data_IF_287483235490
#
_entry.id   IF_287483235490
#
_cell.length_a   1.000
_cell.length_b   1.000
_cell.length_c   1.000
_cell.angle_alpha   90.00
_cell.angle_beta   90.00
_cell.angle_gamma   90.00
#
_symmetry.space_group_name_H-M   'P 1'
#
loop_
_entity.id
_entity.type
_entity.pdbx_description
1 polymer ?
#
# COMPACT_ATOMS: atom_id res chain seq x y z
N UNK A 1 -9.06 -26.89 16.19
CA UNK A 1 -8.03 -26.11 15.24
C UNK A 1 -8.30 -24.95 14.18
N UNK A 2 -9.74 -25.34 14.03
CA UNK A 2 -10.21 -24.37 12.97
C UNK A 2 -10.97 -23.00 14.07
N UNK A 3 -11.28 -23.13 14.85
CA UNK A 3 -12.52 -21.82 16.01
C UNK A 3 -10.94 -20.68 16.54
N UNK A 4 -9.59 -21.16 16.29
CA UNK A 4 -8.90 -20.48 17.04
C UNK A 4 -8.01 -19.51 15.67
N UNK A 5 -8.07 -20.46 14.57
CA UNK A 5 -7.99 -19.54 13.35
C UNK A 5 -9.09 -18.39 13.22
N UNK A 6 -10.41 -19.12 13.00
CA UNK A 6 -11.43 -18.04 12.63
C UNK A 6 -11.53 -16.74 13.80
N UNK A 7 -11.03 -16.79 15.13
CA UNK A 7 -10.42 -15.61 15.90
C UNK A 7 -9.57 -14.68 16.04
N UNK A 8 -8.88 -15.10 14.76
CA UNK A 8 -7.58 -13.98 14.67
C UNK A 8 -8.20 -12.99 13.22
N UNK A 9 -9.12 -14.15 12.31
CA UNK A 9 -9.65 -12.96 11.48
C UNK A 9 -10.73 -11.91 12.04
N UNK A 10 -11.35 -12.40 12.68
CA UNK A 10 -12.14 -11.81 13.55
C UNK A 10 -11.89 -10.24 14.03
N UNK A 11 -10.73 -10.96 14.74
CA UNK A 11 -10.11 -9.34 15.44
C UNK A 11 -9.60 -8.42 14.48
N UNK A 12 -8.93 -9.32 13.52
CA UNK A 12 -8.26 -7.96 12.10
C UNK A 12 -9.84 -7.95 11.33
N UNK A 13 -10.36 -7.72 11.20
CA UNK A 13 -11.32 -7.15 10.40
C UNK A 13 -11.77 -6.50 11.51
N UNK A 14 -12.68 -6.57 12.40
CA UNK A 14 -13.08 -5.87 13.57
C UNK A 14 -12.29 -4.39 13.89
N UNK A 15 -10.84 -4.90 14.17
CA UNK A 15 -10.09 -4.11 14.12
C UNK A 15 -9.77 -2.99 13.03
N UNK A 16 -10.15 -3.46 12.14
CA UNK A 16 -9.88 -2.68 10.58
C UNK A 16 -11.20 -1.65 10.46
N UNK A 17 -11.98 -2.23 10.68
CA UNK A 17 -13.73 -1.83 10.46
C UNK A 17 -13.52 -0.54 11.68
N UNK A 18 -13.70 -0.87 12.71
CA UNK A 18 -13.23 -0.03 13.94
C UNK A 18 -12.55 1.17 13.31
N UNK A 19 -11.40 0.72 13.15
CA UNK A 19 -10.44 2.21 12.87
C UNK A 19 -10.88 2.83 11.25
N UNK A 20 -11.56 2.39 10.37
CA UNK A 20 -12.23 2.50 9.48
C UNK A 20 -13.31 3.78 9.83
N UNK A 21 -13.85 3.06 10.57
CA UNK A 21 -15.19 3.80 11.09
C UNK A 21 -14.51 5.40 11.95
N UNK A 22 -13.78 5.37 12.72
CA UNK A 22 -13.12 6.34 13.43
C UNK A 22 -12.63 7.75 12.64
N UNK A 23 -12.21 7.06 11.45
CA UNK A 23 -11.44 7.80 10.75
C UNK A 23 -12.72 8.61 9.74
N UNK A 24 -13.59 7.75 9.72
CA UNK A 24 -14.97 8.35 8.99
C UNK A 24 -15.91 9.41 9.79
N UNK A 25 -15.81 8.74 11.41
CA UNK A 25 -16.45 9.78 11.91
C UNK A 25 -14.82 11.17 12.49
N UNK A 26 -14.29 11.15 12.33
CA UNK A 26 -13.41 12.27 12.89
C UNK A 26 -13.51 13.17 11.55
N UNK A 27 -13.76 12.22 10.37
CA UNK A 27 -13.71 13.20 8.90
C UNK A 27 -15.23 13.88 8.91
N UNK A 28 -15.81 13.06 9.40
CA UNK A 28 -17.22 13.76 9.44
C UNK A 28 -17.87 14.59 11.07
N UNK A 29 -16.75 14.95 11.55
CA UNK A 29 -16.81 15.68 12.55
C UNK A 29 -16.33 17.09 12.38
N UNK A 30 -14.92 16.51 11.54
CA UNK A 30 -14.02 17.77 10.99
C UNK A 30 -14.89 18.47 10.36
N UNK A 31 -15.94 18.29 9.25
CA UNK A 31 -16.63 19.06 8.44
C UNK A 31 -17.73 19.49 9.19
N UNK A 32 -18.45 19.01 9.85
CA UNK A 32 -19.59 19.47 11.09
C UNK A 32 -18.78 20.41 11.65
N UNK A 33 -18.20 20.10 11.96
CA UNK A 33 -17.06 21.94 12.90
C UNK A 33 -17.04 23.17 12.03
N UNK A 34 -16.20 23.05 10.88
CA UNK A 34 -15.76 23.59 10.00
C UNK A 34 -16.40 23.38 8.24
N UNK A 35 -17.16 24.19 8.01
CA UNK A 35 -17.88 24.12 6.66
C UNK A 35 -16.72 24.38 5.16
N UNK A 36 -16.04 25.42 5.63
CA UNK A 36 -14.80 25.86 4.42
C UNK A 36 -13.80 24.60 5.05
N UNK A 37 -13.66 23.62 5.57
CA UNK A 37 -12.78 23.01 6.02
C UNK A 37 -11.87 22.45 4.87
N UNK A 38 -12.72 22.14 3.75
CA UNK A 38 -12.52 21.27 2.04
C UNK A 38 -11.76 22.57 1.50
N UNK A 39 -11.32 23.55 1.72
CA UNK A 39 -10.57 24.46 1.01
C UNK A 39 -9.18 24.25 1.38
N UNK A 40 -9.26 24.11 2.64
CA UNK A 40 -7.65 23.99 3.09
C UNK A 40 -7.41 22.70 3.43
N UNK A 41 -7.42 21.22 3.74
CA UNK A 41 -7.15 20.22 3.44
C UNK A 41 -7.22 19.35 2.45
N UNK A 42 -6.38 18.70 2.21
CA UNK A 42 -6.13 17.87 1.07
C UNK A 42 -6.98 16.52 0.86
N UNK A 43 -8.17 17.25 1.51
CA UNK A 43 -8.92 15.95 0.77
C UNK A 43 -9.59 15.55 -0.26
N UNK A 44 -9.86 16.32 -1.11
CA UNK A 44 -9.75 16.19 -2.36
C UNK A 44 -11.22 15.38 -3.13
N UNK A 45 -12.00 16.64 -3.58
CA UNK A 45 -13.23 15.83 -4.32
C UNK A 45 -13.41 15.23 -5.58
N UNK A 46 -13.85 14.06 -5.95
CA UNK A 46 -13.65 13.33 -6.76
C UNK A 46 -14.05 14.11 -8.05
N UNK A 47 -15.08 15.08 -8.27
CA UNK A 47 -16.35 15.47 -9.04
C UNK A 47 -15.08 16.21 -9.39
N UNK A 48 -14.07 17.01 -9.19
CA UNK A 48 -13.08 18.19 -9.91
C UNK A 48 -12.04 17.54 -10.59
N UNK A 49 -11.85 15.66 -10.88
CA UNK A 49 -11.46 14.71 -11.20
C UNK A 49 -12.22 14.30 -12.50
N UNK A 50 -13.37 14.29 -12.55
CA UNK A 50 -14.24 13.74 -13.04
C UNK A 50 -14.43 15.23 -14.43
N UNK A 51 -14.59 16.14 -14.29
CA UNK A 51 -14.99 17.21 -14.78
C UNK A 51 -13.61 18.41 -15.15
N UNK A 52 -13.00 17.73 -15.89
CA UNK A 52 -11.68 18.24 -16.16
C UNK A 52 -11.36 18.02 -17.76
N UNK A 53 -12.20 18.93 -18.29
CA UNK A 53 -12.51 18.76 -19.99
C UNK A 53 -11.01 19.38 -20.67
N UNK A 54 -9.55 18.74 -20.24
CA UNK A 54 -8.81 18.99 -20.84
C UNK A 54 -8.03 18.09 -22.10
N UNK A 55 -8.27 18.59 -23.41
CA UNK A 55 -7.96 17.78 -24.63
C UNK A 55 -6.66 16.81 -24.76
N UNK A 56 -5.73 17.64 -24.13
CA UNK A 56 -4.47 17.15 -24.11
C UNK A 56 -4.21 15.90 -23.07
N UNK A 57 -4.59 15.85 -21.93
CA UNK A 57 -4.66 15.35 -20.31
C UNK A 57 -3.34 15.21 -20.34
N UNK A 58 -2.30 16.35 -20.43
CA UNK A 58 -0.71 16.25 -20.35
C UNK A 58 -0.56 17.38 -19.08
N UNK A 59 -1.88 18.19 -18.84
CA UNK A 59 -1.48 19.72 -17.77
C UNK A 59 -2.75 19.21 -16.79
N UNK A 60 -3.64 18.33 -16.97
CA UNK A 60 -4.77 17.88 -15.99
C UNK A 60 -4.44 17.20 -14.30
N UNK A 61 -3.04 17.40 -13.87
CA UNK A 61 -2.87 17.61 -12.40
C UNK A 61 -2.41 18.38 -11.56
N UNK A 62 -3.65 19.22 -11.60
CA UNK A 62 -3.50 20.17 -10.67
C UNK A 62 -3.34 20.20 -9.34
N UNK A 63 -2.35 20.25 -8.07
CA UNK A 63 -2.04 19.76 -7.22
C UNK A 63 -3.04 20.85 -6.45
N UNK A 64 -4.15 20.96 -5.88
CA UNK A 64 -4.70 21.59 -4.81
C UNK A 64 -4.61 22.17 -3.88
N UNK A 65 -2.77 22.12 -3.60
CA UNK A 65 -1.94 23.15 -2.34
C UNK A 65 -1.64 24.89 -3.06
N UNK A 66 -2.50 24.71 -4.20
CA UNK A 66 -2.70 26.53 -4.98
C UNK A 66 -3.52 27.30 -4.04
N UNK A 67 -4.24 26.55 -3.52
CA UNK A 67 -4.96 27.74 -2.63
C UNK A 67 -4.68 28.31 -1.48
N UNK A 68 -3.71 27.69 -1.30
CA UNK A 68 -2.78 28.45 -0.33
C UNK A 68 -1.79 29.25 -0.10
N UNK A 69 -1.78 30.54 -0.32
CA UNK A 69 -1.16 32.09 -0.72
C UNK A 69 -0.35 32.48 0.18
N UNK A 70 -0.38 31.26 1.70
CA UNK A 70 0.71 32.34 2.60
C UNK A 70 1.35 30.87 2.93
N UNK A 71 2.97 31.20 3.34
CA UNK A 71 3.98 30.06 3.67
C UNK A 71 3.68 28.71 4.76
N UNK A 72 2.73 29.67 5.69
CA UNK A 72 2.51 28.60 6.89
C UNK A 72 1.32 27.92 6.73
N UNK A 73 0.80 28.31 5.85
CA UNK A 73 -0.38 27.52 5.26
C UNK A 73 0.21 25.95 4.02
N UNK A 74 0.96 26.42 3.42
CA UNK A 74 1.37 25.24 2.80
C UNK A 74 2.14 24.37 3.46
N UNK A 75 3.22 24.97 4.71
CA UNK A 75 3.88 23.83 5.51
C UNK A 75 2.61 23.01 6.09
N UNK A 76 1.75 23.73 6.70
CA UNK A 76 0.46 23.26 7.32
C UNK A 76 -0.05 21.85 6.55
N UNK A 77 -0.97 22.40 5.15
CA UNK A 77 -1.20 21.36 4.33
C UNK A 77 -0.16 20.01 3.89
N UNK A 78 0.83 20.40 3.51
CA UNK A 78 1.84 19.22 3.69
C UNK A 78 2.27 18.46 4.94
N UNK A 79 1.94 18.68 6.14
CA UNK A 79 2.38 18.31 7.27
C UNK A 79 0.76 17.32 7.37
N UNK A 80 -0.54 17.91 6.97
CA UNK A 80 -1.82 17.03 7.02
C UNK A 80 -1.33 16.49 6.15
N UNK A 81 -1.23 16.40 4.37
CA UNK A 81 -1.03 15.28 3.77
C UNK A 81 -0.06 14.32 3.89
N UNK A 82 1.13 14.62 4.66
CA UNK A 82 2.50 13.43 5.37
C UNK A 82 1.49 12.74 5.75
N UNK A 83 0.72 13.30 7.65
CA UNK A 83 -0.04 12.85 8.68
C UNK A 83 -1.04 11.46 7.87
N UNK A 84 -1.77 12.09 7.01
CA UNK A 84 -2.85 11.35 6.71
C UNK A 84 -2.28 10.11 5.60
N UNK A 85 -0.98 10.43 4.96
CA UNK A 85 -0.94 9.46 4.25
C UNK A 85 0.05 8.05 5.01
N UNK A 86 0.81 8.76 6.17
CA UNK A 86 0.93 7.72 7.11
C UNK A 86 -0.26 6.82 7.81
N UNK A 87 -1.16 7.55 8.42
CA UNK A 87 -2.12 7.34 9.03
C UNK A 87 -2.89 6.29 8.56
N UNK A 88 -2.70 6.40 6.72
CA UNK A 88 -3.89 5.23 6.08
C UNK A 88 -3.03 4.09 5.64
N UNK A 89 -1.70 4.40 6.01
CA UNK A 89 -1.06 2.91 5.84
C UNK A 89 -0.74 2.13 6.77
N UNK A 90 -1.24 2.58 8.32
CA UNK A 90 -1.46 1.81 9.18
C UNK A 90 -1.94 0.31 9.46
N UNK A 91 -3.04 0.57 9.18
CA UNK A 91 -4.56 -0.65 8.50
C UNK A 91 -4.04 -1.24 7.32
N UNK A 92 -2.94 -0.78 6.27
CA UNK A 92 -2.57 -1.63 5.61
C UNK A 92 -0.82 -2.58 6.15
N UNK A 93 -0.46 -1.97 7.00
CA UNK A 93 0.38 -2.47 7.93
C UNK A 93 0.31 -3.68 8.62
N UNK A 94 -1.10 -3.70 9.34
CA UNK A 94 -2.00 -4.63 9.91
C UNK A 94 -1.87 -6.09 9.45
N UNK A 95 -2.64 -5.78 8.38
CA UNK A 95 -2.72 -6.59 7.16
C UNK A 95 -1.81 -7.22 6.56
N UNK A 96 -0.40 -6.82 6.35
CA UNK A 96 0.68 -7.24 5.85
C UNK A 96 1.01 -8.33 6.99
N UNK A 97 0.98 -7.59 8.50
CA UNK A 97 1.76 -8.75 9.32
C UNK A 97 0.96 -10.16 9.79
N UNK A 98 -0.21 -9.57 9.43
CA UNK A 98 -1.73 -10.78 9.87
C UNK A 98 -1.32 -11.66 8.60
N UNK A 99 -1.07 -11.95 7.16
CA UNK A 99 -1.21 -12.47 6.19
C UNK A 99 0.05 -13.54 6.56
N UNK A 100 1.32 -12.88 7.06
CA UNK A 100 2.42 -13.42 6.85
C UNK A 100 2.37 -14.04 8.29
N UNK A 101 2.88 -15.49 8.68
CA UNK A 101 3.49 -16.44 9.70
C UNK A 101 4.46 -15.24 10.29
N UNK A 102 4.41 -14.74 11.52
CA UNK A 102 5.74 -13.88 12.53
C UNK A 102 7.07 -13.99 12.10
N UNK A 103 7.38 -15.33 11.90
CA UNK A 103 9.09 -15.51 11.54
C UNK A 103 9.08 -15.27 10.29
N UNK A 104 8.04 -14.78 9.44
CA UNK A 104 8.68 -14.20 7.98
C UNK A 104 8.04 -12.92 7.33
N UNK A 105 7.89 -11.96 8.58
CA UNK A 105 7.74 -10.38 8.51
C UNK A 105 8.66 -9.91 8.42
N UNK A 106 9.12 -8.98 7.38
CA UNK A 106 10.63 -8.92 7.47
C UNK A 106 10.39 -7.49 7.79
N UNK A 107 10.47 -6.88 8.98
CA UNK A 107 10.79 -5.43 9.44
C UNK A 107 11.41 -4.49 8.57
N UNK A 108 11.93 -4.59 7.83
CA UNK A 108 12.47 -3.92 7.17
C UNK A 108 11.58 -3.38 5.72
N UNK A 109 10.61 -4.50 5.35
CA UNK A 109 9.42 -4.14 4.44
C UNK A 109 8.69 -3.35 5.40
N UNK A 110 7.91 -3.52 6.52
CA UNK A 110 6.96 -3.18 7.16
C UNK A 110 7.30 -1.04 7.72
N UNK A 111 8.42 -1.54 7.79
CA UNK A 111 9.26 -0.09 7.97
C UNK A 111 9.14 0.99 6.40
N UNK A 112 9.46 0.24 5.53
CA UNK A 112 9.80 1.37 4.59
C UNK A 112 8.44 1.46 3.67
N UNK A 113 7.18 0.71 4.13
CA UNK A 113 5.54 0.83 3.99
C UNK A 113 5.05 1.65 4.38
N UNK A 114 5.92 2.18 5.73
CA UNK A 114 5.34 3.35 5.96
C UNK A 114 6.20 4.81 5.86
N UNK A 115 7.44 4.32 5.93
CA UNK A 115 8.78 5.87 5.44
C UNK A 115 7.90 6.25 3.92
N UNK A 116 7.95 5.18 3.11
CA UNK A 116 7.62 5.14 1.81
C UNK A 116 6.85 6.05 1.22
N UNK A 117 5.17 6.33 1.67
CA UNK A 117 4.52 7.45 1.62
C UNK A 117 4.66 9.11 2.21
N UNK A 118 5.63 8.87 3.38
CA UNK A 118 6.12 10.50 3.29
C UNK A 118 7.12 11.24 1.91
N UNK A 119 8.14 10.00 1.52
CA UNK A 119 8.62 10.44 0.51
C UNK A 119 8.26 10.69 -0.62
N UNK A 120 7.51 9.93 -0.97
CA UNK A 120 6.40 10.16 -2.23
C UNK A 120 5.86 11.52 -2.45
N UNK A 121 5.27 11.52 -1.17
CA UNK A 121 4.67 12.66 -0.97
C UNK A 121 4.77 14.15 -1.29
N UNK A 122 6.00 14.25 -0.55
CA UNK A 122 7.10 15.19 -0.76
C UNK A 122 7.25 15.42 -2.36
N UNK A 123 8.18 14.25 -2.69
CA UNK A 123 8.73 14.14 -4.28
C UNK A 123 7.81 14.96 -5.16
N UNK A 124 6.24 14.45 -5.08
CA UNK A 124 5.21 14.72 -5.46
C UNK A 124 4.84 16.30 -5.47
N UNK A 125 4.95 17.17 -4.51
CA UNK A 125 4.88 18.48 -4.41
C UNK A 125 5.81 18.85 -4.85
N UNK A 126 7.28 18.97 -4.78
CA UNK A 126 8.42 19.07 -5.07
C UNK A 126 8.11 19.70 -6.86
N UNK A 127 7.93 18.42 -7.13
CA UNK A 127 7.79 18.67 -8.86
C UNK A 127 6.12 18.67 -9.16
N UNK A 128 5.55 19.43 -8.18
CA UNK A 128 4.48 20.29 -9.18
C UNK A 128 4.07 20.28 -10.29
N UNK A 129 5.06 21.34 -10.61
CA UNK A 129 5.03 22.17 -12.28
C UNK A 129 5.48 21.35 -13.53
N UNK A 130 5.85 19.62 -12.87
CA UNK A 130 6.39 19.18 -14.14
C UNK A 130 6.12 17.82 -13.51
N UNK A 131 4.81 17.40 -13.43
CA UNK A 131 4.37 15.90 -13.17
C UNK A 131 4.88 14.85 -14.00
N UNK A 132 4.30 15.46 -15.31
CA UNK A 132 4.33 14.62 -16.36
C UNK A 132 5.63 14.13 -16.95
N UNK A 133 6.61 15.21 -16.56
CA UNK A 133 8.16 14.57 -16.71
C UNK A 133 8.64 13.98 -15.60
N UNK A 134 8.42 14.23 -14.54
CA UNK A 134 8.58 13.32 -13.29
C UNK A 134 8.53 12.04 -13.47
N UNK A 135 6.91 11.75 -13.75
CA UNK A 135 6.79 10.43 -14.09
C UNK A 135 7.42 9.65 -15.20
N UNK A 136 7.56 10.81 -16.51
CA UNK A 136 8.20 9.94 -17.45
C UNK A 136 9.54 9.51 -17.27
N UNK A 137 10.04 10.55 -16.58
CA UNK A 137 11.67 9.58 -15.37
C UNK A 137 11.69 8.80 -15.21
N UNK A 138 10.74 8.84 -14.06
CA UNK A 138 10.87 7.60 -12.73
C UNK A 138 10.20 6.20 -13.92
N UNK A 139 9.23 6.32 -14.53
CA UNK A 139 8.67 5.31 -15.29
C UNK A 139 9.94 4.62 -16.09
N UNK A 140 11.07 5.68 -17.52
CA UNK A 140 12.34 4.88 -17.85
C UNK A 140 13.45 3.98 -16.79
N UNK A 141 13.26 4.73 -15.37
CA UNK A 141 14.72 4.39 -14.35
C UNK A 141 13.81 2.78 -13.78
N UNK A 142 12.18 2.97 -13.59
CA UNK A 142 11.47 1.79 -13.37
C UNK A 142 11.89 0.97 -14.50
N UNK A 143 11.91 1.01 -15.51
CA UNK A 143 11.53 0.22 -16.30
C UNK A 143 13.14 -0.98 -16.53
N UNK A 144 13.87 0.10 -16.66
CA UNK A 144 15.53 -0.55 -16.67
C UNK A 144 15.91 -0.82 -15.19
N UNK A 145 15.24 -0.85 -13.68
CA UNK A 145 15.25 -1.71 -13.08
C UNK A 145 14.48 -2.81 -12.96
N UNK A 146 13.12 -2.73 -13.61
CA UNK A 146 12.25 -4.29 -13.21
C UNK A 146 12.59 -5.43 -14.14
N UNK A 147 14.12 -4.91 -14.66
CA UNK A 147 14.89 -6.13 -15.40
C UNK A 147 15.79 -7.05 -14.31
N UNK A 148 15.42 -6.87 -12.98
CA UNK A 148 16.12 -7.13 -12.59
C UNK A 148 15.82 -7.56 -10.74
N UNK A 149 14.34 -7.50 -10.57
CA UNK A 149 13.98 -7.25 -9.07
C UNK A 149 12.37 -7.99 -8.94
N UNK A 150 11.91 -9.10 -8.54
CA UNK A 150 11.27 -9.66 -7.44
C UNK A 150 11.57 -10.28 -6.82
N UNK A 151 12.08 -9.95 -5.39
CA UNK A 151 12.31 -11.12 -4.35
C UNK A 151 10.74 -11.92 -3.58
N UNK A 152 9.76 -11.18 -4.00
CA UNK A 152 8.40 -11.76 -3.79
C UNK A 152 7.45 -10.99 -4.22
N UNK A 153 6.97 -11.24 -5.45
CA UNK A 153 5.67 -10.62 -6.33
C UNK A 153 4.27 -9.95 -5.02
N UNK A 154 4.34 -10.88 -3.95
CA UNK A 154 3.17 -10.32 -2.50
C UNK A 154 3.77 -8.98 -2.12
N UNK A 155 5.35 -8.66 -1.74
CA UNK A 155 6.05 -8.01 -1.05
C UNK A 155 5.52 -6.25 -1.72
N UNK A 156 5.93 -7.14 -3.22
CA UNK A 156 5.81 -5.95 -4.18
C UNK A 156 4.82 -5.02 -4.14
N UNK A 157 3.57 -5.43 -3.62
CA UNK A 157 2.11 -4.88 -3.94
C UNK A 157 1.75 -4.50 -2.68
N UNK A 158 2.76 -4.32 -1.26
CA UNK A 158 2.56 -3.95 -0.28
C UNK A 158 3.19 -2.77 -1.08
N UNK A 159 4.31 -2.80 -1.22
CA UNK A 159 5.19 -1.19 -1.00
C UNK A 159 4.47 -0.16 -2.80
N UNK A 160 4.01 -0.89 -3.84
CA UNK A 160 3.15 -0.50 -4.77
C UNK A 160 2.10 0.43 -3.89
N UNK A 161 1.16 -0.27 -3.28
CA UNK A 161 0.12 0.23 -2.48
C UNK A 161 0.83 1.61 -1.62
N UNK A 162 1.86 1.52 -0.66
CA UNK A 162 2.61 2.89 -0.36
C UNK A 162 3.06 3.67 -1.39
N UNK A 163 3.20 3.66 -2.61
CA UNK A 163 3.31 4.70 -3.19
C UNK A 163 2.45 5.24 -3.88
N UNK A 164 0.98 4.40 -4.21
CA UNK A 164 0.20 4.92 -4.85
C UNK A 164 -0.48 5.83 -3.23
N UNK A 165 -0.42 5.24 -2.38
CA UNK A 165 -1.12 6.90 -0.75
C UNK A 165 -0.47 7.39 -1.05
N UNK A 166 1.59 7.43 -1.25
CA UNK A 166 1.77 8.75 -1.25
C UNK A 166 1.52 9.43 -2.46
N UNK A 167 1.53 9.18 -3.11
CA UNK A 167 1.07 9.93 -4.93
C UNK A 167 -0.11 10.73 -4.60
N UNK A 168 -1.71 9.59 -3.98
CA UNK A 168 -2.68 10.39 -3.68
C UNK A 168 -2.67 11.38 -2.67
N UNK A 169 -1.94 11.45 -1.98
CA UNK A 169 -1.37 12.57 -0.58
C UNK A 169 -0.84 13.74 -1.28
N UNK A 170 0.57 13.43 -2.32
CA UNK A 170 0.97 14.28 -2.60
C UNK A 170 0.12 15.73 -3.61
N UNK A 171 -0.48 14.54 -4.79
CA UNK A 171 -1.63 15.59 -5.48
C UNK A 171 -2.91 16.01 -4.38
N UNK A 172 -2.93 16.03 -3.31
CA UNK A 172 -3.82 16.28 -2.00
C UNK A 172 -5.25 15.79 -2.39
N UNK A 173 -5.18 14.57 -2.37
CA UNK A 173 -6.63 14.20 -3.09
C UNK A 173 -6.13 12.87 -1.89
N UNK A 174 -6.45 12.93 -0.54
CA UNK A 174 -6.59 12.02 0.57
C UNK A 174 -7.76 10.76 0.30
N UNK A 175 -9.01 11.71 -0.20
CA UNK A 175 -10.33 10.61 -0.18
C UNK A 175 -9.79 9.50 -1.05
N UNK A 176 -9.14 9.45 -1.93
CA UNK A 176 -8.74 8.83 -3.09
C UNK A 176 -7.86 7.79 -1.98
N UNK A 177 -7.00 8.19 -1.62
CA UNK A 177 -5.82 7.62 -0.89
C UNK A 177 -6.74 6.15 0.14
N UNK A 178 -7.49 7.30 0.79
CA UNK A 178 -8.18 6.83 1.70
C UNK A 178 -9.32 4.76 1.36
N UNK A 179 -9.73 5.88 0.11
CA UNK A 179 -10.88 4.28 -1.03
C UNK A 179 -10.07 2.86 -1.00
N UNK A 180 -8.87 3.38 -1.74
CA UNK A 180 -7.71 2.95 -1.81
C UNK A 180 -6.85 2.15 -1.28
N UNK A 181 -6.98 2.14 0.17
CA UNK A 181 -6.48 1.37 1.29
C UNK A 181 -7.52 0.57 1.67
N UNK A 182 -9.04 1.45 1.99
CA UNK A 182 -9.98 0.49 2.44
C UNK A 182 -10.33 -0.78 1.24
N UNK A 183 -10.47 -0.29 0.01
CA UNK A 183 -10.62 -1.54 -0.73
C UNK A 183 -9.35 -2.19 -1.04
N UNK A 184 -8.23 -2.06 -0.77
CA UNK A 184 -6.92 -2.80 -0.82
C UNK A 184 -7.20 -3.87 0.13
N UNK A 185 -7.42 -3.09 1.69
CA UNK A 185 -7.35 -4.29 2.40
C UNK A 185 -8.45 -5.38 2.88
N UNK A 186 -9.79 -5.12 2.46
CA UNK A 186 -10.78 -5.91 1.80
C UNK A 186 -10.51 -6.99 1.23
N UNK A 187 -9.54 -6.80 -0.13
CA UNK A 187 -10.08 -7.26 -1.01
C UNK A 187 -8.90 -8.53 -0.40
N UNK A 188 -7.53 -8.22 0.08
CA UNK A 188 -6.15 -9.12 1.05
C UNK A 188 -7.39 -9.80 1.83
N UNK A 189 -7.87 -9.25 2.53
CA UNK A 189 -8.72 -10.30 3.44
C UNK A 189 -9.59 -11.07 2.98
N UNK A 190 -10.21 -10.61 1.89
CA UNK A 190 -11.14 -11.82 1.31
C UNK A 190 -10.26 -12.77 0.74
N UNK A 191 -9.07 -12.38 0.05
CA UNK A 191 -8.19 -13.47 -0.57
C UNK A 191 -7.61 -14.30 0.11
N UNK A 192 -7.30 -14.07 1.40
CA UNK A 192 -6.82 -14.52 2.68
C UNK A 192 -7.92 -16.18 3.14
N UNK A 193 -9.00 -15.21 3.75
CA UNK A 193 -9.94 -15.96 4.15
C UNK A 193 -10.58 -17.45 3.02
N UNK A 194 -10.70 -16.96 1.36
CA UNK A 194 -10.90 -17.82 0.56
C UNK A 194 -9.82 -18.88 0.54
N UNK A 195 -8.36 -18.53 1.11
CA UNK A 195 -6.87 -19.27 0.85
C UNK A 195 -6.65 -19.47 -0.57
N UNK A 196 -7.05 -18.47 -1.48
CA UNK A 196 -7.23 -18.74 -2.63
C UNK A 196 -5.57 -18.26 -3.37
N UNK A 197 -5.10 -19.44 -4.41
CA UNK A 197 -4.00 -19.97 -4.68
C UNK A 197 -2.80 -21.08 -3.68
N UNK A 198 -3.73 -21.34 -2.76
CA UNK A 198 -3.11 -22.54 -1.43
C UNK A 198 -3.11 -23.41 -2.81
N UNK A 199 -1.93 -23.70 -3.21
CA UNK A 199 -0.64 -25.10 -3.70
C UNK A 199 -0.09 -25.64 -2.57
N UNK A 200 -0.83 -26.99 -2.23
CA UNK A 200 -0.66 -27.88 -1.25
C UNK A 200 0.84 -28.23 -1.51
N UNK A 201 1.54 -28.16 -0.86
CA UNK A 201 3.36 -28.61 -0.73
C UNK A 201 3.44 -29.42 -1.58
N UNK A 202 4.04 -29.43 -2.69
CA UNK A 202 4.56 -30.68 -3.26
C UNK A 202 5.96 -31.33 -2.89
N UNK A 203 5.54 -32.14 -1.54
CA UNK A 203 6.38 -32.82 -0.69
C UNK A 203 6.89 -34.14 -1.48
N UNK A 204 6.14 -33.92 -2.74
CA UNK A 204 6.51 -35.22 -3.63
C UNK A 204 7.87 -35.03 -4.15
N UNK A 205 8.75 -34.41 -4.25
CA UNK A 205 10.31 -34.24 -4.65
C UNK A 205 11.28 -34.16 -3.57
N UNK A 206 11.12 -34.04 -2.59
CA UNK A 206 12.36 -34.62 -1.73
C UNK A 206 12.12 -36.06 -1.03
N UNK A 207 11.51 -36.68 -1.23
CA UNK A 207 11.30 -38.25 -0.42
C UNK A 207 12.11 -38.96 -1.70
N UNK A 208 11.99 -38.68 -3.15
CA UNK A 208 12.97 -39.66 -4.11
C UNK A 208 14.06 -39.44 -3.69
N UNK A 209 14.75 -37.72 -3.50
CA UNK A 209 16.44 -37.86 -3.17
C UNK A 209 16.84 -38.78 -1.91
N UNK A 210 16.23 -39.06 -1.01
CA UNK A 210 16.65 -39.72 0.20
C UNK A 210 16.30 -41.18 0.01
N UNK A 211 15.81 -41.77 -0.77
CA UNK A 211 15.87 -43.28 -1.51
C UNK A 211 16.74 -44.05 -2.22
N UNK A 212 17.43 -42.94 -3.13
CA UNK A 212 18.91 -43.50 -3.54
C UNK A 212 19.96 -43.52 -2.79
N UNK A 213 19.89 -43.14 -2.02
CA UNK A 213 20.97 -43.16 -1.06
C UNK A 213 21.09 -44.34 0.35
N UNK A 214 20.19 -45.54 -0.10
CA UNK A 214 20.16 -46.65 0.95
C UNK A 214 19.77 -48.31 0.07
N UNK A 215 20.48 -48.39 -1.42
CA UNK A 215 20.48 -49.16 -2.03
C UNK A 215 21.97 -49.51 -3.04
N UNK A 216 23.02 -48.78 -2.04
CA UNK A 216 24.31 -49.07 -2.63
C UNK A 216 24.97 -49.26 -1.39
N UNK A 217 24.54 -50.20 -0.78
CA UNK A 217 25.47 -51.29 0.60
C UNK A 217 24.75 -52.29 0.33
N UNK A 218 25.85 -52.78 -0.13
CA UNK A 218 26.61 -54.31 0.07
C UNK A 218 26.04 -55.07 -1.29
N UNK A 219 27.07 -55.09 -2.52
CA UNK A 219 27.21 -56.56 -3.15
C UNK A 219 28.86 -56.42 -2.96
N UNK A 220 28.83 -57.27 -1.72
CA UNK A 220 30.32 -57.89 -1.76
C UNK A 220 30.82 -58.86 -3.09
N UNK A 221 31.69 -58.95 -3.92
CA UNK A 221 32.42 -60.08 -4.29
C UNK A 221 34.12 -59.90 -4.50
N UNK A 222 34.94 -60.33 -3.68
CA UNK A 222 35.94 -61.06 -4.44
C UNK A 222 36.99 -60.70 -5.62
N UNK A 223 37.80 -60.16 -5.79
CA UNK A 223 39.40 -60.65 -5.01
C UNK A 223 40.68 -59.58 -4.30
#
# INVERSE_FOLDING_TARGET
>A
MKLIKDMHHLRLFLRLTAYYVVIAGVIWFAYAQVPDLSRHLPLGVVEHLLSEDDPTGLTGVEIHASSVTDEFGGVVWLIVAILGAVLLMVPVSWVYMAIRKTSKVDQSLVETMIILPVAVTGIVLIVHNSLALAFSLTGVVAGVRFRNTLKSSADSVFIFMSVGVGLAAGIGMLMIALIMTVIFNYVFLALWTWNYGYVEEAKTYMRLSKKEKSTDVDRGVFD
#
